data_IF_731917753168
#
_entry.id   IF_731917753168
#
_cell.length_a   1.000
_cell.length_b   1.000
_cell.length_c   1.000
_cell.angle_alpha   90.00
_cell.angle_beta   90.00
_cell.angle_gamma   90.00
#
_symmetry.space_group_name_H-M   'P 1'
#
loop_
_entity.id
_entity.type
_entity.pdbx_description
1 polymer ?
#
# COMPACT_ATOMS: atom_id res chain seq x y z
N UNK A 1 9.43 2.39 -4.75
CA UNK A 1 9.39 1.67 -6.27
C UNK A 1 9.62 2.48 -7.08
N UNK A 2 9.76 1.74 -8.00
CA UNK A 2 10.41 2.43 -9.33
C UNK A 2 9.19 2.66 -10.08
N UNK A 3 8.38 1.70 -9.75
CA UNK A 3 7.14 2.15 -11.16
C UNK A 3 6.63 2.67 -10.59
N UNK A 4 6.44 3.13 -9.41
CA UNK A 4 5.39 4.14 -8.63
C UNK A 4 6.12 5.82 -8.92
N UNK A 5 5.30 6.79 -9.92
CA UNK A 5 5.96 7.95 -10.34
C UNK A 5 5.67 8.49 -8.92
N UNK A 6 6.80 9.44 -8.65
CA UNK A 6 6.71 10.61 -7.70
C UNK A 6 5.64 11.05 -7.35
N UNK A 7 5.21 11.92 -8.75
CA UNK A 7 4.01 13.30 -8.51
C UNK A 7 3.03 12.19 -8.83
N UNK A 8 2.76 10.62 -8.26
CA UNK A 8 1.07 9.95 -8.80
C UNK A 8 0.34 10.42 -7.73
N UNK A 9 -0.81 10.29 -7.90
CA UNK A 9 -1.81 10.43 -6.89
C UNK A 9 -2.22 9.66 -5.95
N UNK A 10 -1.99 9.56 -4.94
CA UNK A 10 -2.13 8.25 -3.91
C UNK A 10 -3.34 8.79 -3.14
N UNK A 11 -4.12 7.49 -3.25
CA UNK A 11 -5.59 7.75 -1.89
C UNK A 11 -5.02 6.48 -0.89
N UNK A 12 -4.70 7.05 0.09
CA UNK A 12 -4.76 6.59 1.33
C UNK A 12 -5.97 5.96 2.40
N UNK A 13 -6.76 5.40 2.03
CA UNK A 13 -8.33 5.13 2.21
C UNK A 13 -9.32 7.04 2.10
N UNK A 14 -8.97 7.68 3.06
CA UNK A 14 -9.89 9.14 2.57
C UNK A 14 -8.27 9.98 1.93
N UNK A 15 -7.66 10.08 2.27
CA UNK A 15 -5.90 10.94 2.78
C UNK A 15 -5.62 10.57 0.83
N UNK A 16 -5.06 11.59 0.65
CA UNK A 16 -4.75 12.09 -0.68
C UNK A 16 -3.10 12.62 -0.57
N UNK A 17 -2.15 11.48 -1.15
CA UNK A 17 -0.60 11.94 -0.84
C UNK A 17 -0.24 11.87 -2.29
N UNK A 18 1.23 11.96 -2.35
CA UNK A 18 1.98 12.29 -3.66
C UNK A 18 2.49 10.47 -3.51
N UNK A 19 3.20 9.87 -4.67
CA UNK A 19 3.59 8.91 -4.77
C UNK A 19 4.90 9.05 -3.83
N UNK A 20 5.70 9.96 -4.15
CA UNK A 20 6.80 10.00 -3.30
C UNK A 20 6.86 9.75 -1.43
N UNK A 21 5.86 10.53 -1.48
CA UNK A 21 5.45 10.26 0.14
C UNK A 21 5.14 8.99 1.05
N UNK A 22 4.32 8.16 -0.16
CA UNK A 22 3.84 7.00 -0.32
C UNK A 22 5.28 5.97 0.03
N UNK A 23 5.79 5.95 -1.02
CA UNK A 23 7.12 5.63 -0.93
C UNK A 23 8.26 6.03 0.38
N UNK A 24 8.07 6.51 0.97
CA UNK A 24 8.78 7.59 2.31
C UNK A 24 8.29 6.50 3.64
N UNK A 25 6.53 6.38 3.09
CA UNK A 25 5.80 5.59 4.58
C UNK A 25 5.93 4.48 4.20
N UNK A 26 6.14 4.33 3.39
CA UNK A 26 6.39 2.17 3.30
C UNK A 26 8.00 2.12 3.72
N UNK A 27 8.35 2.50 3.69
CA UNK A 27 9.82 2.59 4.27
C UNK A 27 10.21 2.82 5.55
N UNK A 28 9.09 3.49 5.82
CA UNK A 28 9.04 3.63 7.58
C UNK A 28 8.47 2.76 8.08
N UNK A 29 7.47 1.60 7.16
CA UNK A 29 7.17 0.48 7.76
C UNK A 29 7.89 -0.32 8.07
N UNK A 30 9.32 -0.52 8.14
CA UNK A 30 10.13 -1.21 8.43
C UNK A 30 10.68 -0.82 9.47
N UNK A 31 10.64 0.53 9.86
CA UNK A 31 11.13 0.80 11.58
C UNK A 31 10.42 0.81 12.22
N UNK A 32 8.89 0.41 12.20
CA UNK A 32 7.73 0.09 12.72
C UNK A 32 7.15 -1.90 13.26
N UNK A 33 7.67 -2.34 12.09
CA UNK A 33 7.01 -3.73 11.96
C UNK A 33 8.40 -4.44 11.38
N UNK A 34 8.78 -5.69 11.76
CA UNK A 34 9.38 -6.42 11.73
C UNK A 34 8.65 -7.92 10.80
N UNK A 35 9.29 -8.66 10.63
CA UNK A 35 8.83 -10.30 9.39
C UNK A 35 7.87 -9.42 9.01
N UNK A 36 7.91 -8.64 8.09
CA UNK A 36 6.60 -8.10 6.91
C UNK A 36 6.58 -9.54 6.19
N UNK A 37 5.49 -9.85 5.71
CA UNK A 37 4.93 -11.04 4.87
C UNK A 37 3.98 -10.05 4.22
N UNK A 38 3.80 -10.70 2.80
CA UNK A 38 2.76 -9.79 1.97
C UNK A 38 2.07 -11.88 1.65
N UNK A 39 1.16 -12.56 1.99
CA UNK A 39 0.38 -13.67 1.33
C UNK A 39 -0.87 -13.60 0.65
N UNK A 40 -1.78 -14.51 -0.09
CA UNK A 40 -2.80 -15.00 -1.06
C UNK A 40 -2.59 -12.97 -1.85
N UNK A 41 -1.81 -12.98 -2.35
CA UNK A 41 -1.87 -12.10 -3.43
C UNK A 41 -2.27 -12.40 -4.59
N UNK A 42 -3.45 -11.57 -4.76
CA UNK A 42 -4.19 -11.74 -6.35
C UNK A 42 -3.91 -10.15 -7.27
N UNK A 43 -3.61 -10.28 -8.47
CA UNK A 43 -3.49 -8.97 -9.51
C UNK A 43 -4.43 -9.67 -10.53
N UNK A 44 -5.06 -8.45 -10.88
CA UNK A 44 -5.98 -9.18 -11.96
C UNK A 44 -6.13 -7.08 -13.11
N UNK A 45 -5.30 -7.16 -13.76
CA UNK A 45 -4.97 -5.93 -15.15
C UNK A 45 -6.11 -5.91 -15.60
N UNK A 46 -6.85 -4.65 -15.90
CA UNK A 46 -8.30 -4.45 -16.61
C UNK A 46 -7.73 -3.48 -18.21
N UNK A 47 -8.19 -3.40 -19.16
CA UNK A 47 -8.18 -2.27 -20.40
C UNK A 47 -9.14 -1.73 -20.37
N UNK A 48 -9.80 -0.47 -20.02
CA UNK A 48 -10.76 0.37 -20.32
C UNK A 48 -11.04 0.97 -22.24
N UNK A 49 -12.49 0.73 -22.44
CA UNK A 49 -12.30 1.36 -23.62
C UNK A 49 -11.61 2.94 -23.59
N UNK A 50 -11.92 3.78 -22.83
CA UNK A 50 -10.91 4.59 -22.71
C UNK A 50 -9.12 4.28 -22.86
N UNK A 51 -8.97 3.78 -22.79
CA UNK A 51 -7.48 3.52 -23.02
C UNK A 51 -6.82 3.83 -21.42
N UNK A 52 -7.80 3.48 -20.42
CA UNK A 52 -6.92 3.56 -19.31
C UNK A 52 -7.03 2.07 -18.47
N UNK A 53 -6.08 2.32 -18.16
CA UNK A 53 -5.19 0.34 -17.29
C UNK A 53 -5.30 0.98 -16.14
N UNK A 54 -5.86 -0.36 -15.46
CA UNK A 54 -5.88 -0.28 -14.01
C UNK A 54 -5.62 -1.79 -13.98
N UNK A 55 -4.56 -2.05 -12.62
CA UNK A 55 -4.55 -3.36 -11.96
C UNK A 55 -4.68 -3.38 -10.72
N UNK A 56 -6.08 -4.02 -10.51
CA UNK A 56 -6.26 -4.33 -8.93
C UNK A 56 -5.58 -5.43 -8.10
N UNK A 57 -4.90 -5.56 -7.21
CA UNK A 57 -4.81 -6.04 -5.87
C UNK A 57 -5.05 -6.27 -4.55
N UNK A 58 -5.37 -7.85 -4.87
CA UNK A 58 -5.98 -8.43 -3.12
C UNK A 58 -4.68 -9.11 -2.47
N UNK A 59 -4.27 -8.84 -1.21
CA UNK A 59 -3.49 -9.26 -0.08
C UNK A 59 -3.56 -9.24 0.86
N UNK A 60 -3.02 -10.32 1.76
CA UNK A 60 -2.93 -9.82 3.59
C UNK A 60 -1.52 -9.45 3.46
N UNK A 61 -1.53 -8.51 4.54
CA UNK A 61 0.10 -7.71 5.20
C UNK A 61 -0.11 -8.62 6.04
N UNK A 62 1.07 -9.15 6.80
CA UNK A 62 1.58 -9.00 8.06
C UNK A 62 2.72 -8.66 8.41
N UNK A 63 2.38 -8.18 10.13
CA UNK A 63 4.11 -7.91 10.36
C UNK A 63 3.96 -8.19 11.91
N UNK A 64 5.08 -8.29 12.52
CA UNK A 64 5.26 -7.54 13.70
C UNK A 64 5.61 -6.40 14.29
N UNK A 65 5.00 -6.35 15.28
CA UNK A 65 5.33 -4.79 15.99
C UNK A 65 6.24 -5.08 16.59
N UNK A 66 6.91 -3.81 16.08
CA UNK A 66 8.88 -3.75 17.04
C UNK A 66 8.36 -3.35 18.72
N UNK A 67 7.25 -2.62 18.50
CA UNK A 67 7.53 -2.32 20.26
C UNK A 67 6.64 -3.44 21.05
N UNK A 68 5.31 -3.98 20.42
CA UNK A 68 4.65 -4.68 21.52
C UNK A 68 4.54 -6.08 21.01
N UNK A 69 5.31 -6.71 20.27
CA UNK A 69 5.66 -7.96 19.32
C UNK A 69 4.47 -8.85 19.25
N UNK A 70 3.43 -7.99 19.17
CA UNK A 70 2.22 -8.31 18.57
C UNK A 70 2.33 -8.82 16.66
N UNK A 71 1.75 -9.82 16.98
CA UNK A 71 1.40 -10.26 14.98
C UNK A 71 0.11 -9.73 14.64
N UNK A 72 0.87 -8.84 13.65
CA UNK A 72 -1.05 -8.20 12.72
C UNK A 72 -0.88 -9.17 11.35
N UNK A 73 -2.14 -9.19 11.45
CA UNK A 73 -2.75 -9.22 9.84
C UNK A 73 -4.28 -8.47 9.48
N UNK A 74 -3.33 -7.94 7.88
CA UNK A 74 -4.25 -6.82 7.16
C UNK A 74 -4.63 -7.44 6.06
N UNK A 75 -6.09 -7.10 5.68
CA UNK A 75 -6.72 -7.51 4.38
C UNK A 75 -6.39 -6.15 3.76
N UNK A 76 -5.91 -6.08 2.28
CA UNK A 76 -5.65 -4.45 2.06
C UNK A 76 -5.92 -4.84 0.22
N UNK A 77 -6.29 -4.08 -0.28
CA UNK A 77 -6.78 -3.63 -2.14
C UNK A 77 -6.43 -2.48 -2.40
N UNK A 78 -5.84 -3.07 -3.44
CA UNK A 78 -4.72 -1.60 -4.18
C UNK A 78 -5.33 -1.47 -5.46
N UNK A 79 -5.83 -0.51 -5.93
CA UNK A 79 -5.86 -0.64 -7.42
C UNK A 79 -5.09 1.14 -7.90
N UNK A 80 -4.25 -0.20 -9.17
CA UNK A 80 -3.51 0.98 -9.65
C UNK A 80 -3.43 1.08 -11.13
N UNK A 81 -3.22 3.01 -11.41
CA UNK A 81 -3.45 3.14 -13.22
C UNK A 81 -2.11 3.31 -13.65
N UNK A 82 -2.02 3.22 -14.98
CA UNK A 82 -0.61 2.95 -15.49
C UNK A 82 -0.46 3.91 -16.53
N UNK A 83 0.28 4.53 -16.81
CA UNK A 83 0.42 5.22 -17.65
C UNK A 83 2.07 5.40 -18.36
N UNK A 84 2.18 4.73 -19.68
CA UNK A 84 3.37 5.09 -19.90
C UNK A 84 4.72 4.10 -19.19
N UNK A 85 3.95 2.81 -18.55
CA UNK A 85 4.84 2.48 -17.69
C UNK A 85 5.56 2.39 -16.10
N UNK A 86 4.85 3.37 -15.90
CA UNK A 86 4.68 3.66 -14.39
C UNK A 86 2.74 3.87 -14.11
N UNK A 87 3.14 3.85 -12.51
CA UNK A 87 1.84 4.00 -12.02
C UNK A 87 1.45 5.52 -11.79
N UNK A 88 0.49 5.95 -12.23
CA UNK A 88 0.27 7.49 -12.39
C UNK A 88 -0.74 7.86 -11.01
N UNK A 89 -1.52 6.73 -10.45
CA UNK A 89 -2.42 7.24 -9.80
C UNK A 89 -2.50 5.71 -9.07
N UNK A 90 -3.30 5.56 -7.46
CA UNK A 90 -3.10 4.59 -6.53
C UNK A 90 -4.26 5.04 -5.61
N UNK A 91 -5.14 3.81 -5.82
CA UNK A 91 -6.38 3.59 -5.01
C UNK A 91 -5.72 2.94 -3.60
N UNK A 92 -5.73 2.53 -2.25
CA UNK A 92 -5.13 2.05 -1.47
C UNK A 92 -5.94 1.98 -0.25
N UNK A 93 -6.67 0.71 -0.01
CA UNK A 93 -8.20 0.59 1.09
C UNK A 93 -7.32 -0.37 1.80
N UNK A 94 -7.03 -0.13 3.06
CA UNK A 94 -6.77 -1.04 4.35
C UNK A 94 -7.35 -0.52 5.33
N UNK A 95 -7.52 -1.52 6.18
CA UNK A 95 -7.54 -1.29 8.06
C UNK A 95 -6.46 -0.55 8.86
N UNK A 96 -5.86 0.68 9.28
CA UNK A 96 -4.58 1.00 9.55
C UNK A 96 -4.57 1.10 10.94
N UNK A 97 -5.40 -0.07 12.00
CA UNK A 97 -5.77 -0.10 12.90
C UNK A 97 -4.58 -0.61 13.85
N UNK A 98 -4.03 -1.63 13.36
CA UNK A 98 -2.88 -2.79 13.69
C UNK A 98 -1.53 -1.30 13.49
N UNK A 99 -1.42 -0.41 12.59
CA UNK A 99 -0.13 0.92 12.35
C UNK A 99 -0.61 1.57 13.58
N UNK A 100 -1.69 2.34 13.64
CA UNK A 100 -2.17 3.41 14.50
C UNK A 100 -1.43 2.88 15.88
N UNK A 101 -1.94 1.50 16.58
CA UNK A 101 -1.69 0.63 17.76
C UNK A 101 -0.20 0.58 17.91
N UNK A 102 0.60 0.29 16.80
CA UNK A 102 1.73 0.25 17.15
C UNK A 102 2.63 1.74 17.58
N UNK A 103 2.34 2.44 16.62
CA UNK A 103 2.90 3.97 16.85
C UNK A 103 2.40 4.48 17.98
N UNK A 104 1.39 4.22 18.64
CA UNK A 104 1.04 4.60 20.11
C UNK A 104 1.40 3.85 21.53
N UNK A 105 1.81 2.59 20.95
CA UNK A 105 2.63 2.43 22.30
C UNK A 105 3.83 2.79 22.45
N UNK A 106 3.87 2.47 23.89
CA UNK A 106 4.81 2.98 24.80
C UNK A 106 6.15 2.28 25.12
#
# INVERSE_FOLDING_TARGET
DEMLSDDAKVYLNNTVVDGKTVKEAFKGHHSIFNDIKIIEAYAHTNYFKSGDVWTNNWFIWMGTGNKTGIRFSNRAHFDMKWDNGKIIEMLCYFDNTALNMEITAQ
#
